data_IF_212244887910
#
_entry.id   IF_212244887910
#
_cell.length_a   1.000
_cell.length_b   1.000
_cell.length_c   1.000
_cell.angle_alpha   90.00
_cell.angle_beta   90.00
_cell.angle_gamma   90.00
#
_symmetry.space_group_name_H-M   'P 1'
#
loop_
_entity.id
_entity.type
_entity.pdbx_description
1 polymer ?
#
# COMPACT_ATOMS: atom_id res chain seq x y z
N UNK A 1 49.85 -13.36 38.29
CA UNK A 1 49.60 -14.93 38.47
C UNK A 1 48.81 -15.23 37.48
N UNK A 2 49.01 -15.37 36.16
CA UNK A 2 48.39 -16.15 35.24
C UNK A 2 48.38 -17.69 35.44
N UNK A 3 47.39 -18.18 35.71
CA UNK A 3 47.13 -19.58 35.75
C UNK A 3 47.22 -20.10 33.96
N UNK A 4 48.11 -21.82 34.07
CA UNK A 4 47.70 -21.83 33.21
C UNK A 4 46.73 -23.34 33.63
N UNK A 5 46.12 -23.71 32.72
CA UNK A 5 44.98 -24.65 32.75
C UNK A 5 45.37 -26.10 31.97
N UNK A 6 45.30 -26.88 31.90
CA UNK A 6 45.93 -28.59 31.37
C UNK A 6 44.21 -28.84 31.19
N UNK A 7 43.63 -29.04 29.76
CA UNK A 7 42.49 -30.16 29.57
C UNK A 7 42.97 -31.29 29.95
N UNK A 8 42.07 -32.22 30.53
CA UNK A 8 41.83 -33.60 31.23
C UNK A 8 41.31 -34.29 29.67
N UNK A 9 42.47 -34.76 29.25
CA UNK A 9 41.52 -35.19 27.93
C UNK A 9 40.79 -36.38 28.17
N UNK A 10 40.86 -37.25 29.24
CA UNK A 10 39.74 -38.67 29.69
C UNK A 10 38.74 -37.86 29.82
N UNK A 11 38.80 -37.08 30.75
CA UNK A 11 37.26 -36.57 30.84
C UNK A 11 36.71 -35.41 29.76
N UNK A 12 37.47 -35.38 28.86
CA UNK A 12 36.78 -34.88 27.82
C UNK A 12 36.18 -35.92 27.08
N UNK A 13 37.09 -37.21 26.73
CA UNK A 13 36.21 -37.72 26.18
C UNK A 13 35.08 -38.94 26.93
N UNK A 14 35.03 -38.68 27.69
CA UNK A 14 34.01 -39.39 28.52
C UNK A 14 31.98 -38.30 28.51
N UNK A 15 33.14 -36.95 29.00
CA UNK A 15 32.00 -36.24 28.43
C UNK A 15 31.49 -35.99 27.22
N UNK A 16 31.96 -35.63 26.28
CA UNK A 16 31.86 -35.46 24.40
C UNK A 16 31.08 -36.91 24.25
N UNK A 17 31.02 -38.37 24.88
CA UNK A 17 30.57 -39.58 24.65
C UNK A 17 28.91 -39.60 25.47
N UNK A 18 28.74 -38.87 25.80
CA UNK A 18 27.44 -38.78 27.18
C UNK A 18 26.42 -38.17 25.79
N UNK A 19 25.48 -39.39 26.23
CA UNK A 19 23.98 -39.30 25.27
C UNK A 19 23.24 -38.17 26.09
N UNK A 20 22.96 -36.82 25.13
CA UNK A 20 22.50 -35.80 25.74
C UNK A 20 20.87 -35.61 24.56
N UNK A 21 20.06 -35.49 25.12
CA UNK A 21 18.42 -34.12 24.21
C UNK A 21 19.33 -33.12 23.86
N UNK A 22 18.78 -32.59 22.54
CA UNK A 22 18.63 -31.19 21.94
C UNK A 22 18.60 -30.39 23.04
N UNK A 23 19.31 -29.47 22.34
CA UNK A 23 18.58 -28.33 23.35
C UNK A 23 16.76 -27.24 23.26
N UNK A 24 17.22 -27.66 21.73
CA UNK A 24 15.64 -27.66 21.71
C UNK A 24 14.67 -28.43 22.12
N UNK A 25 14.46 -29.17 22.72
CA UNK A 25 13.65 -30.36 22.85
C UNK A 25 11.74 -29.72 23.80
N UNK A 26 12.33 -28.91 24.61
CA UNK A 26 10.89 -27.78 24.93
C UNK A 26 10.76 -27.15 23.61
N UNK A 27 10.89 -27.46 22.68
CA UNK A 27 10.38 -26.56 21.61
C UNK A 27 10.07 -27.77 20.55
N UNK A 28 10.07 -29.19 20.95
CA UNK A 28 9.71 -30.14 19.85
C UNK A 28 10.66 -30.95 19.47
N UNK A 29 11.95 -30.52 19.42
CA UNK A 29 12.57 -31.41 19.00
C UNK A 29 13.13 -32.64 19.40
N UNK A 30 13.04 -33.94 19.02
CA UNK A 30 13.09 -35.17 19.74
C UNK A 30 14.61 -35.76 19.12
N UNK A 31 15.67 -35.05 18.92
CA UNK A 31 17.05 -35.65 18.26
C UNK A 31 17.88 -35.79 19.80
N UNK A 32 18.42 -37.21 19.80
CA UNK A 32 19.12 -37.73 21.12
C UNK A 32 20.56 -38.13 20.63
N UNK A 33 21.68 -37.91 21.19
CA UNK A 33 22.58 -38.65 20.65
C UNK A 33 24.28 -38.06 21.10
N UNK A 34 25.07 -38.38 21.21
CA UNK A 34 26.24 -37.73 21.79
C UNK A 34 26.95 -36.67 21.80
N UNK A 35 27.11 -35.73 22.82
CA UNK A 35 27.45 -34.29 23.01
C UNK A 35 28.09 -33.99 21.81
N UNK A 36 29.22 -34.58 21.50
CA UNK A 36 30.09 -34.18 20.38
C UNK A 36 29.31 -34.31 18.91
N UNK A 37 28.52 -34.59 18.75
CA UNK A 37 27.56 -34.35 17.94
C UNK A 37 26.21 -33.16 17.52
N UNK A 38 26.45 -32.68 18.68
CA UNK A 38 25.20 -31.60 19.05
C UNK A 38 25.49 -30.25 17.84
N UNK A 39 26.62 -30.00 18.23
CA UNK A 39 26.76 -28.92 17.17
C UNK A 39 26.63 -28.99 15.56
N UNK A 40 26.73 -30.29 15.41
CA UNK A 40 26.14 -30.59 13.43
C UNK A 40 24.82 -30.64 13.70
N UNK A 41 24.79 -31.45 14.51
CA UNK A 41 22.93 -31.46 14.79
C UNK A 41 22.32 -29.78 14.22
N UNK A 42 22.95 -28.86 15.44
CA UNK A 42 22.53 -27.68 15.10
C UNK A 42 22.74 -26.92 14.25
N UNK A 43 23.89 -27.09 13.93
CA UNK A 43 24.56 -26.59 12.69
C UNK A 43 24.18 -25.02 13.05
N UNK A 44 25.00 -24.50 14.01
CA UNK A 44 24.04 -23.21 14.72
C UNK A 44 24.33 -22.28 13.10
N UNK A 45 23.85 -20.96 13.27
CA UNK A 45 23.79 -19.98 12.43
C UNK A 45 23.81 -20.16 10.57
N UNK A 46 23.45 -21.58 9.99
CA UNK A 46 23.37 -21.95 8.96
C UNK A 46 22.22 -21.76 8.94
N UNK A 47 21.71 -21.61 7.49
CA UNK A 47 20.63 -21.83 7.21
C UNK A 47 19.61 -23.10 7.04
N UNK A 48 20.64 -24.18 6.32
CA UNK A 48 20.25 -25.48 6.31
C UNK A 48 20.49 -26.14 7.56
N UNK A 49 19.67 -27.34 7.89
CA UNK A 49 20.72 -28.72 8.88
C UNK A 49 19.76 -29.35 9.25
N UNK A 50 20.21 -30.19 10.14
CA UNK A 50 19.21 -31.15 10.99
C UNK A 50 17.73 -30.77 11.80
N UNK A 51 18.70 -29.59 12.76
CA UNK A 51 17.49 -28.98 13.71
C UNK A 51 16.59 -28.25 12.99
N UNK A 52 15.33 -28.80 12.96
CA UNK A 52 14.51 -27.59 12.45
C UNK A 52 14.09 -26.45 13.47
N UNK A 53 14.07 -27.01 14.66
CA UNK A 53 13.90 -26.09 15.54
C UNK A 53 14.77 -24.72 15.90
N UNK A 54 16.12 -24.51 15.81
CA UNK A 54 17.12 -24.05 15.44
C UNK A 54 17.23 -22.69 14.74
N UNK A 55 17.11 -21.36 15.57
CA UNK A 55 16.83 -20.02 15.35
C UNK A 55 17.63 -19.82 14.41
N UNK A 56 17.16 -19.27 13.51
CA UNK A 56 18.37 -18.87 12.02
C UNK A 56 17.86 -17.07 11.66
N UNK A 57 18.64 -16.61 11.07
CA UNK A 57 18.49 -15.51 10.72
C UNK A 57 17.68 -15.25 9.33
N UNK A 58 16.91 -14.28 9.33
CA UNK A 58 16.19 -14.04 8.02
C UNK A 58 17.30 -13.89 6.62
N UNK A 59 17.41 -13.82 5.35
CA UNK A 59 18.25 -13.62 4.16
C UNK A 59 18.63 -12.35 4.25
N UNK A 60 17.24 -11.50 4.62
CA UNK A 60 17.19 -10.23 4.64
C UNK A 60 17.62 -9.55 5.42
N UNK A 61 18.77 -8.55 5.22
CA UNK A 61 19.59 -7.63 6.22
C UNK A 61 19.09 -7.01 6.76
N UNK A 62 18.45 -5.90 6.30
CA UNK A 62 17.35 -5.18 6.83
C UNK A 62 16.47 -5.71 7.42
N UNK A 63 16.16 -7.34 7.69
CA UNK A 63 14.60 -7.77 8.51
C UNK A 63 15.48 -7.85 9.95
N UNK A 64 16.39 -8.42 10.05
CA UNK A 64 17.45 -8.86 11.24
C UNK A 64 16.63 -10.03 12.28
N UNK A 65 15.34 -10.48 11.99
CA UNK A 65 14.12 -11.59 12.56
C UNK A 65 15.15 -12.86 12.44
N UNK A 66 15.77 -13.34 13.84
CA UNK A 66 15.05 -14.86 13.44
C UNK A 66 14.14 -15.56 13.50
N UNK A 67 14.05 -16.77 13.04
CA UNK A 67 13.03 -18.10 13.05
C UNK A 67 13.69 -19.35 13.06
N UNK A 68 12.71 -20.44 14.21
CA UNK A 68 13.17 -21.57 13.32
C UNK A 68 13.33 -22.21 11.74
N UNK A 69 14.19 -22.64 11.77
CA UNK A 69 14.47 -23.00 10.43
C UNK A 69 13.28 -23.87 9.18
N UNK A 70 12.37 -24.29 10.02
CA UNK A 70 10.67 -24.87 10.03
C UNK A 70 9.76 -23.47 9.32
N UNK A 71 10.35 -22.88 9.98
CA UNK A 71 9.19 -21.99 9.79
C UNK A 71 9.86 -20.27 8.82
N UNK A 72 11.20 -20.68 8.45
CA UNK A 72 12.05 -19.33 7.65
C UNK A 72 11.33 -19.34 6.57
N UNK A 73 10.82 -19.87 5.81
CA UNK A 73 10.38 -20.30 4.37
C UNK A 73 9.66 -19.20 4.33
N UNK A 74 8.15 -19.91 5.05
CA UNK A 74 7.02 -18.86 5.49
C UNK A 74 7.04 -17.73 5.59
N UNK A 75 7.72 -17.15 6.79
CA UNK A 75 8.59 -16.08 6.81
C UNK A 75 8.72 -14.73 5.99
N UNK A 76 10.19 -15.14 4.78
CA UNK A 76 10.45 -14.78 3.61
C UNK A 76 9.42 -14.60 2.22
N UNK A 77 8.48 -15.87 2.64
CA UNK A 77 7.67 -15.82 1.34
C UNK A 77 5.95 -14.69 1.58
N UNK A 78 6.09 -14.75 3.69
CA UNK A 78 4.62 -14.26 3.43
C UNK A 78 4.12 -12.88 4.80
N UNK A 79 5.77 -13.05 5.28
CA UNK A 79 5.18 -12.09 6.41
C UNK A 79 6.58 -11.06 6.50
N UNK A 80 8.05 -11.65 5.82
CA UNK A 80 9.04 -10.35 5.50
C UNK A 80 8.45 -9.76 5.25
N UNK A 81 8.95 -8.20 5.73
CA UNK A 81 8.81 -7.13 5.01
C UNK A 81 9.32 -6.45 3.84
N UNK A 82 10.81 -7.40 3.72
CA UNK A 82 11.77 -6.74 3.20
C UNK A 82 11.33 -7.88 1.55
N UNK A 83 10.32 -8.81 1.84
CA UNK A 83 10.70 -9.72 0.63
C UNK A 83 9.82 -8.93 -0.55
N UNK A 84 9.91 -9.57 -1.85
CA UNK A 84 9.68 -9.15 -3.04
C UNK A 84 7.78 -9.13 -2.99
N UNK A 85 7.48 -7.74 -2.99
CA UNK A 85 5.92 -7.74 -3.31
C UNK A 85 5.94 -6.79 -4.84
N UNK A 86 5.15 -6.93 -5.44
CA UNK A 86 4.38 -6.28 -6.76
C UNK A 86 2.86 -5.43 -6.18
N UNK A 87 3.18 -4.14 -6.58
CA UNK A 87 1.78 -3.39 -6.39
C UNK A 87 0.76 -3.89 -7.52
N UNK A 88 -0.40 -4.37 -6.70
CA UNK A 88 -1.61 -4.80 -7.37
C UNK A 88 -1.91 -3.81 -8.41
N UNK A 89 -1.87 -2.65 -8.19
CA UNK A 89 -2.65 -1.57 -9.04
C UNK A 89 -1.99 -1.13 -10.30
N UNK A 90 -0.78 -1.06 -10.05
CA UNK A 90 0.55 -0.55 -11.28
C UNK A 90 1.82 -1.44 -11.93
N UNK A 91 1.85 -2.76 -11.34
CA UNK A 91 2.78 -3.50 -11.47
C UNK A 91 3.97 -3.48 -10.90
N UNK A 92 4.52 -1.79 -10.52
CA UNK A 92 6.02 -1.68 -9.68
C UNK A 92 6.15 -2.87 -8.49
N UNK A 93 7.39 -3.52 -8.95
CA UNK A 93 7.93 -4.47 -7.86
C UNK A 93 8.89 -4.01 -6.86
N UNK A 94 9.10 -4.20 -5.73
CA UNK A 94 10.08 -3.87 -4.58
C UNK A 94 9.63 -4.79 -3.15
N UNK A 95 10.11 -3.83 -2.61
CA UNK A 95 10.10 -4.87 -1.19
C UNK A 95 8.72 -4.42 -0.67
N UNK A 96 7.90 -5.32 0.07
CA UNK A 96 6.48 -5.42 0.44
C UNK A 96 6.31 -3.87 1.58
N UNK A 97 7.74 -3.39 2.40
CA UNK A 97 7.71 -2.04 2.99
C UNK A 97 7.41 -1.06 2.24
N UNK A 98 8.45 -0.99 1.07
CA UNK A 98 8.75 0.01 0.02
C UNK A 98 6.89 0.66 -0.50
N UNK A 99 6.89 -0.61 -1.09
CA UNK A 99 5.74 -0.76 -2.03
C UNK A 99 4.15 -0.61 -0.52
N UNK A 100 3.92 -0.58 0.43
CA UNK A 100 3.51 -0.14 1.22
C UNK A 100 3.25 0.95 1.64
N UNK A 101 4.39 1.53 2.36
CA UNK A 101 4.82 2.71 2.85
C UNK A 101 4.55 3.99 1.53
N UNK A 102 5.77 3.69 1.31
CA UNK A 102 6.39 5.14 0.41
C UNK A 102 5.24 4.90 -1.01
N UNK A 103 5.22 3.89 -2.23
CA UNK A 103 4.93 3.71 -3.27
C UNK A 103 3.37 3.91 -3.25
N UNK A 104 2.61 3.49 -2.35
CA UNK A 104 1.25 3.41 -2.32
C UNK A 104 0.78 5.07 -2.35
N UNK A 105 1.41 6.05 -1.84
CA UNK A 105 0.92 7.25 -1.47
C UNK A 105 1.28 8.22 -2.86
N UNK A 106 2.41 7.44 -3.72
CA UNK A 106 3.02 8.51 -5.34
C UNK A 106 2.03 7.51 -6.22
N UNK A 107 1.39 6.34 -6.02
CA UNK A 107 0.85 5.24 -7.26
C UNK A 107 -0.13 5.81 -7.53
N UNK A 108 -0.15 6.51 -9.04
CA UNK A 108 -1.22 6.74 -10.23
C UNK A 108 -2.00 5.79 -10.08
N UNK A 109 -2.22 4.68 -9.90
CA UNK A 109 -3.22 3.55 -10.13
C UNK A 109 -4.07 3.52 -8.71
N UNK A 110 -3.47 3.90 -7.67
CA UNK A 110 -4.02 3.45 -6.12
C UNK A 110 -5.05 4.07 -6.50
N UNK A 111 -5.55 3.81 -5.64
CA UNK A 111 -7.94 3.71 -5.62
C UNK A 111 -7.18 4.97 -4.19
N UNK A 112 -7.89 6.29 -4.82
CA UNK A 112 -8.38 7.33 -3.80
C UNK A 112 -9.83 7.79 -3.94
N UNK A 113 -10.26 7.76 -2.50
CA UNK A 113 -11.58 8.60 -2.57
C UNK A 113 -11.63 9.95 -3.14
N UNK A 114 -13.14 10.18 -3.56
CA UNK A 114 -13.19 11.18 -4.22
C UNK A 114 -13.64 12.11 -2.89
N UNK A 115 -12.92 13.71 -2.86
CA UNK A 115 -13.56 15.06 -2.17
C UNK A 115 -15.00 14.96 -1.71
N UNK A 116 -15.47 14.65 -2.98
CA UNK A 116 -16.90 15.11 -2.72
C UNK A 116 -18.01 13.85 -1.98
N UNK A 117 -17.23 12.97 -1.77
CA UNK A 117 -17.68 11.69 -1.17
C UNK A 117 -18.73 11.10 -2.39
N UNK A 118 -18.29 10.80 -3.59
CA UNK A 118 -19.26 10.63 -4.06
C UNK A 118 -19.17 8.93 -4.78
N UNK A 119 -20.68 8.24 -4.86
CA UNK A 119 -20.37 6.72 -5.21
C UNK A 119 -19.62 6.08 -5.94
N UNK A 120 -18.54 6.73 -6.56
CA UNK A 120 -17.24 6.15 -7.07
C UNK A 120 -16.45 6.25 -6.34
N UNK A 121 -16.55 5.57 -4.73
CA UNK A 121 -15.34 5.70 -3.83
C UNK A 121 -13.70 5.20 -4.17
N UNK A 122 -13.73 4.46 -5.33
CA UNK A 122 -12.30 4.23 -5.41
C UNK A 122 -12.05 4.83 -6.80
N UNK A 123 -11.23 5.61 -7.09
CA UNK A 123 -11.05 6.38 -8.12
C UNK A 123 -9.33 6.49 -8.41
N UNK A 124 -9.23 6.01 -9.49
CA UNK A 124 -7.67 5.93 -9.24
C UNK A 124 -6.66 7.43 -9.16
N UNK A 125 -5.98 7.51 -8.57
CA UNK A 125 -5.33 8.77 -8.00
C UNK A 125 -5.15 9.75 -9.43
N UNK A 126 -4.09 9.45 -10.13
CA UNK A 126 -4.16 9.43 -11.36
C UNK A 126 -5.69 10.44 -12.29
N UNK A 127 -6.52 9.94 -11.86
CA UNK A 127 -7.79 10.19 -12.28
C UNK A 127 -8.62 10.87 -11.72
N UNK A 128 -8.25 11.25 -10.50
CA UNK A 128 -8.93 11.88 -9.68
C UNK A 128 -9.48 13.79 -10.06
N UNK A 129 -8.28 14.06 -10.99
CA UNK A 129 -8.91 15.60 -10.97
C UNK A 129 -9.91 15.50 -12.14
N UNK A 130 -9.71 14.35 -12.95
CA UNK A 130 -10.49 14.41 -14.42
C UNK A 130 -11.68 14.01 -13.89
N UNK A 131 -12.07 12.72 -13.01
CA UNK A 131 -13.06 12.82 -12.61
C UNK A 131 -13.86 13.83 -11.33
N UNK A 132 -13.29 14.76 -11.08
CA UNK A 132 -14.14 15.52 -10.22
C UNK A 132 -14.19 16.72 -10.86
N UNK A 133 -13.53 16.71 -12.57
CA UNK A 133 -14.13 17.99 -12.91
C UNK A 133 -15.35 17.45 -14.23
N UNK A 134 -15.02 16.40 -14.44
CA UNK A 134 -16.23 15.86 -16.00
C UNK A 134 -17.17 14.93 -15.57
N UNK A 135 -16.98 13.62 -14.28
CA UNK A 135 -17.84 12.99 -13.78
C UNK A 135 -18.79 13.15 -12.35
N UNK A 136 -17.65 13.75 -11.97
CA UNK A 136 -18.63 13.15 -10.50
C UNK A 136 -19.81 13.82 -10.32
N UNK A 137 -20.61 12.92 -9.81
CA UNK A 137 -21.95 13.70 -9.62
C UNK A 137 -22.68 14.78 -8.55
N UNK A 138 -21.37 14.44 -7.84
CA UNK A 138 -21.17 15.61 -6.22
C UNK A 138 -20.50 16.90 -6.57
N UNK A 139 -20.08 16.88 -7.73
CA UNK A 139 -19.49 17.84 -7.97
C UNK A 139 -19.79 18.95 -7.76
N UNK A 140 -20.57 20.35 -7.78
CA UNK A 140 -20.74 21.94 -7.78
C UNK A 140 -20.33 22.10 -9.44
N UNK A 141 -21.19 22.40 -10.56
CA UNK A 141 -20.81 23.21 -11.77
C UNK A 141 -21.67 24.22 -11.61
N UNK A 142 -20.83 25.04 -12.41
CA UNK A 142 -21.65 26.74 -13.14
C UNK A 142 -22.89 25.83 -13.96
N UNK A 143 -23.68 26.90 -13.71
CA UNK A 143 -25.28 27.42 -15.02
C UNK A 143 -24.66 27.28 -16.39
N UNK A 144 -25.58 26.63 -17.21
CA UNK A 144 -25.37 26.68 -18.82
C UNK A 144 -25.84 28.02 -18.63
N UNK A 145 -26.70 28.48 -17.63
CA UNK A 145 -27.18 30.05 -18.02
C UNK A 145 -26.60 31.01 -17.41
N UNK A 146 -24.89 30.66 -16.83
CA UNK A 146 -24.34 31.95 -16.20
C UNK A 146 -23.94 33.06 -17.19
N UNK A 147 -23.55 33.06 -18.69
CA UNK A 147 -24.07 33.99 -19.67
C UNK A 147 -24.99 34.91 -19.34
N UNK A 148 -26.29 34.30 -18.90
CA UNK A 148 -27.45 34.97 -18.96
C UNK A 148 -27.83 35.75 -17.40
N UNK A 149 -26.83 35.40 -16.76
CA UNK A 149 -26.65 36.03 -14.73
C UNK A 149 -27.12 34.70 -13.62
N UNK A 150 -27.28 33.53 -14.44
CA UNK A 150 -27.24 32.60 -13.40
C UNK A 150 -26.30 32.29 -12.33
N UNK A 151 -25.99 32.70 -11.22
CA UNK A 151 -24.64 32.47 -9.97
C UNK A 151 -24.81 31.39 -9.80
N UNK A 152 -26.03 30.31 -9.35
CA UNK A 152 -26.13 29.42 -8.80
C UNK A 152 -24.85 28.14 -9.49
N UNK A 153 -24.76 27.24 -8.82
CA UNK A 153 -23.60 26.06 -8.35
C UNK A 153 -24.45 24.79 -8.57
N UNK A 154 -25.29 24.48 -9.30
CA UNK A 154 -26.13 22.80 -8.56
C UNK A 154 -25.15 22.01 -8.95
N UNK A 155 -25.41 20.69 -7.99
CA UNK A 155 -24.40 19.77 -8.19
C UNK A 155 -24.68 19.58 -9.34
N UNK A 156 -23.65 18.52 -10.20
CA UNK A 156 -23.62 18.21 -11.67
C UNK A 156 -25.26 16.92 -11.68
N UNK A 157 -25.16 16.01 -11.02
CA UNK A 157 -26.29 15.52 -10.81
C UNK A 157 -27.69 16.27 -11.52
N UNK A 158 -27.83 17.12 -10.27
CA UNK A 158 -28.76 18.29 -10.42
C UNK A 158 -29.54 19.24 -11.04
N UNK A 159 -27.89 19.46 -12.49
CA UNK A 159 -28.43 20.65 -13.23
C UNK A 159 -29.73 20.34 -14.29
N UNK A 160 -30.12 19.26 -14.57
CA UNK A 160 -31.27 19.31 -15.61
C UNK A 160 -32.73 19.38 -14.78
N UNK A 161 -32.55 19.48 -13.23
CA UNK A 161 -33.61 19.87 -12.35
C UNK A 161 -33.53 21.50 -12.21
N UNK A 162 -32.53 21.81 -11.89
CA UNK A 162 -32.07 23.05 -11.69
C UNK A 162 -32.67 24.22 -12.99
N UNK A 163 -32.15 23.78 -13.95
CA UNK A 163 -32.21 24.39 -15.54
C UNK A 163 -34.12 24.13 -16.35
N UNK A 164 -34.69 23.31 -15.21
CA UNK A 164 -36.15 23.34 -15.59
C UNK A 164 -37.06 24.45 -14.81
N UNK A 165 -36.51 25.13 -13.64
CA UNK A 165 -36.98 26.31 -13.40
C UNK A 165 -37.47 27.25 -13.99
N UNK A 166 -38.09 28.57 -13.87
CA UNK A 166 -38.55 29.47 -14.43
C UNK A 166 -37.75 30.29 -14.22
N UNK A 167 -36.76 30.91 -13.44
CA UNK A 167 -35.84 31.33 -13.26
C UNK A 167 -34.98 31.94 -14.54
N UNK A 168 -34.57 30.32 -15.01
CA UNK A 168 -34.10 31.21 -16.47
C UNK A 168 -34.85 30.96 -17.76
N UNK A 169 -35.79 31.39 -17.65
CA UNK A 169 -36.88 31.85 -19.02
C UNK A 169 -37.01 33.32 -18.72
N UNK A 170 -36.62 33.73 -17.47
CA UNK A 170 -36.91 34.68 -16.89
C UNK A 170 -35.40 35.39 -17.26
N UNK A 171 -34.69 35.39 -16.84
CA UNK A 171 -32.88 35.60 -17.28
C UNK A 171 -32.96 35.95 -19.02
N UNK A 172 -33.53 34.81 -19.50
CA UNK A 172 -32.96 34.76 -21.15
C UNK A 172 -34.09 35.45 -21.64
N UNK A 173 -35.16 36.11 -21.42
CA UNK A 173 -36.23 36.91 -22.02
C UNK A 173 -35.06 38.76 -21.91
N UNK A 174 -35.20 38.75 -20.47
CA UNK A 174 -34.02 40.02 -20.94
C UNK A 174 -32.71 40.00 -21.53
N UNK A 175 -31.92 39.14 -21.37
CA UNK A 175 -30.75 39.07 -22.48
C UNK A 175 -31.59 38.73 -23.78
N UNK A 176 -32.46 38.50 -24.38
CA UNK A 176 -33.18 38.56 -25.77
C UNK A 176 -33.15 39.86 -25.95
N UNK A 177 -33.87 40.52 -24.95
CA UNK A 177 -34.49 42.20 -25.03
C UNK A 177 -33.39 43.11 -25.26
N UNK A 178 -32.03 42.88 -24.36
CA UNK A 178 -30.92 43.33 -24.41
C UNK A 178 -30.10 43.38 -26.18
N UNK A 179 -30.10 42.27 -25.77
CA UNK A 179 -29.40 41.21 -27.54
C UNK A 179 -30.36 42.00 -28.95
N UNK A 180 -31.87 42.17 -28.99
CA UNK A 180 -32.48 43.27 -29.94
C UNK A 180 -31.87 44.66 -29.54
N UNK A 181 -31.82 44.96 -28.89
CA UNK A 181 -31.54 46.56 -28.75
C UNK A 181 -30.02 46.89 -28.99
N UNK A 182 -29.30 45.92 -29.18
CA UNK A 182 -27.90 46.15 -29.50
C UNK A 182 -27.65 45.71 -31.18
N UNK A 183 -28.55 44.85 -31.42
CA UNK A 183 -28.69 44.54 -32.91
C UNK A 183 -29.14 45.77 -34.00
N UNK A 184 -30.38 46.35 -32.87
CA UNK A 184 -30.80 47.65 -33.96
C UNK A 184 -29.81 48.53 -33.63
N UNK A 185 -29.19 48.92 -32.77
CA UNK A 185 -28.12 50.17 -32.69
C UNK A 185 -26.61 49.55 -33.62
N UNK A 186 -26.38 48.29 -34.00
CA UNK A 186 -25.29 47.77 -34.73
C UNK A 186 -25.64 47.93 -36.19
N UNK A 187 -27.31 47.99 -36.99
CA UNK A 187 -27.87 48.23 -38.04
C UNK A 187 -27.56 49.53 -38.08
N UNK A 188 -27.56 50.83 -37.35
CA UNK A 188 -27.99 51.82 -37.49
C UNK A 188 -26.86 52.44 -37.22
N UNK A 189 -25.53 52.20 -36.51
CA UNK A 189 -23.87 52.12 -37.16
C UNK A 189 -23.78 52.05 -38.28
N UNK A 190 -24.00 50.89 -39.22
CA UNK A 190 -23.09 50.06 -40.33
C UNK A 190 -23.82 50.95 -41.61
N UNK A 191 -25.01 52.02 -41.59
CA UNK A 191 -25.45 52.46 -42.54
C UNK A 191 -24.73 53.81 -42.58
#
# INVERSE_FOLDING_TARGET
KEYQSLIDKKCSRIINGLEVYCSNKEKGCQWKGELKNMSTHLNKEKREGECQYEEVKCRYEKCQERKQRRYLKYHEDRECYQRRFQCQYCGVIGTFLFITKDHYEECRQYPVTCPNICSSNKVPRGSLTAHVNHQCPLQPVDCVFSWAGCNDRPLRKDVHVHTADTKHMTLLAVACGQLKIENEQIKEENE
#
